data_IF_894718382461
#
_entry.id   IF_894718382461
#
_cell.length_a   1.000
_cell.length_b   1.000
_cell.length_c   1.000
_cell.angle_alpha   90.00
_cell.angle_beta   90.00
_cell.angle_gamma   90.00
#
_symmetry.space_group_name_H-M   'P 1'
#
loop_
_entity.id
_entity.type
_entity.pdbx_description
1 polymer ?
#
# COMPACT_ATOMS: atom_id res chain seq x y z
N UNK A 1 15.93 7.86 -48.97
CA UNK A 1 15.03 7.40 -47.45
C UNK A 1 14.23 6.11 -47.76
N UNK A 2 15.35 4.52 -47.63
CA UNK A 2 14.48 2.92 -47.58
C UNK A 2 13.35 3.05 -47.26
N UNK A 3 12.32 2.28 -47.75
CA UNK A 3 11.36 1.30 -46.80
C UNK A 3 11.96 0.75 -45.77
N UNK A 4 12.86 -0.01 -45.70
CA UNK A 4 13.51 -0.67 -44.80
C UNK A 4 13.96 -0.11 -43.32
N UNK A 5 14.27 1.62 -43.45
CA UNK A 5 14.97 2.35 -42.26
C UNK A 5 13.67 2.49 -41.78
N UNK A 6 12.13 2.88 -42.57
CA UNK A 6 10.96 3.58 -41.99
C UNK A 6 10.50 2.15 -41.11
N UNK A 7 10.58 1.19 -41.56
CA UNK A 7 9.84 -0.02 -40.75
C UNK A 7 10.85 -0.25 -39.54
N UNK A 8 12.44 0.05 -39.68
CA UNK A 8 13.17 -0.29 -38.58
C UNK A 8 12.72 0.56 -37.52
N UNK A 9 12.61 2.25 -37.87
CA UNK A 9 11.76 3.01 -36.92
C UNK A 9 11.08 2.85 -36.54
N UNK A 10 9.43 2.27 -37.10
CA UNK A 10 8.49 2.63 -36.32
C UNK A 10 8.70 1.03 -35.96
N UNK A 11 9.51 -0.18 -36.07
CA UNK A 11 9.21 -1.29 -35.18
C UNK A 11 9.89 -1.23 -34.11
N UNK A 12 11.38 0.24 -33.89
CA UNK A 12 12.05 0.35 -32.81
C UNK A 12 11.03 1.69 -31.37
N UNK A 13 10.37 2.54 -32.38
CA UNK A 13 9.19 3.01 -31.55
C UNK A 13 8.06 2.22 -31.03
N UNK A 14 7.69 1.14 -32.01
CA UNK A 14 6.58 0.16 -30.72
C UNK A 14 7.44 -0.56 -29.76
N UNK A 15 8.49 -1.31 -29.74
CA UNK A 15 9.19 -1.54 -28.36
C UNK A 15 9.23 -0.54 -27.87
N UNK A 16 9.58 0.51 -27.91
CA UNK A 16 9.99 1.28 -26.47
C UNK A 16 8.58 1.58 -26.15
N UNK A 17 7.94 1.93 -26.53
CA UNK A 17 5.96 1.89 -26.41
C UNK A 17 5.81 1.03 -25.62
N UNK A 18 6.01 -0.19 -26.28
CA UNK A 18 5.65 -1.60 -25.32
C UNK A 18 6.21 -1.67 -23.93
N UNK A 19 7.84 -1.50 -24.20
CA UNK A 19 8.61 -1.04 -22.33
C UNK A 19 8.15 -0.35 -21.62
N UNK A 20 7.33 0.80 -22.31
CA UNK A 20 6.85 1.37 -21.16
C UNK A 20 6.01 1.64 -20.62
N UNK A 21 4.49 0.54 -21.12
CA UNK A 21 3.55 0.70 -21.07
C UNK A 21 3.60 -0.35 -19.81
N UNK A 22 4.40 -1.67 -20.28
CA UNK A 22 5.01 -2.91 -19.24
C UNK A 22 5.56 -2.26 -18.14
N UNK A 23 6.46 -0.95 -18.44
CA UNK A 23 6.64 -0.57 -16.83
C UNK A 23 5.89 -0.25 -15.86
N UNK A 24 4.88 1.18 -16.48
CA UNK A 24 3.93 1.48 -15.74
C UNK A 24 2.68 0.32 -15.30
N UNK A 25 2.64 -0.39 -16.07
CA UNK A 25 1.56 -1.22 -15.53
C UNK A 25 1.86 -2.62 -14.52
N UNK A 26 2.94 -2.20 -14.39
CA UNK A 26 4.06 -2.83 -13.11
C UNK A 26 3.37 -1.89 -11.84
N UNK A 27 4.96 -0.54 -12.29
CA UNK A 27 4.19 0.05 -11.14
C UNK A 27 2.42 0.49 -10.42
N UNK A 28 1.63 0.93 -11.38
CA UNK A 28 0.13 0.91 -11.38
C UNK A 28 -0.31 -0.50 -10.55
N UNK A 29 -0.15 -1.40 -10.80
CA UNK A 29 -0.32 -3.02 -10.12
C UNK A 29 0.17 -2.62 -8.63
N UNK A 30 1.34 -2.45 -8.49
CA UNK A 30 1.72 -2.53 -7.14
C UNK A 30 1.50 -0.76 -5.86
N UNK A 31 0.70 -0.05 -6.76
CA UNK A 31 -0.28 1.29 -6.04
C UNK A 31 -0.97 -0.03 -5.43
N UNK A 32 -2.04 -0.38 -6.61
CA UNK A 32 -3.41 -1.23 -6.22
C UNK A 32 -3.02 -1.89 -5.23
N UNK A 33 -1.66 -2.61 -5.33
CA UNK A 33 -1.42 -3.51 -4.04
C UNK A 33 -1.18 -3.32 -2.73
N UNK A 34 -0.74 -2.27 -2.86
CA UNK A 34 -0.11 -1.32 -1.60
C UNK A 34 -2.05 -0.64 -1.09
N UNK A 35 -3.15 -0.28 -1.60
CA UNK A 35 -4.40 0.63 -1.39
C UNK A 35 -5.01 -1.06 -1.26
N UNK A 36 -4.56 -1.99 -1.39
CA UNK A 36 -5.64 -3.01 -1.36
C UNK A 36 -5.02 -3.51 0.41
N UNK A 37 -3.89 -3.63 0.04
CA UNK A 37 -3.17 -4.67 1.95
C UNK A 37 -3.52 -3.46 2.68
N UNK A 38 -3.56 -2.00 2.81
CA UNK A 38 -3.99 -1.27 3.74
C UNK A 38 -5.85 -1.22 3.49
N UNK A 39 -6.22 -1.32 2.75
CA UNK A 39 -7.54 -1.03 3.07
C UNK A 39 -8.13 -2.74 4.05
N UNK A 40 -7.50 -3.56 3.56
CA UNK A 40 -7.65 -4.86 4.10
C UNK A 40 -7.61 -4.80 5.68
N UNK A 41 -6.36 -4.45 6.20
CA UNK A 41 -5.75 -4.80 7.27
C UNK A 41 -7.00 -2.92 8.06
N UNK A 42 -7.07 -2.24 7.54
CA UNK A 42 -8.40 -1.28 8.18
C UNK A 42 -9.55 -2.01 8.59
N UNK A 43 -10.03 -2.92 7.54
CA UNK A 43 -11.45 -3.57 7.22
C UNK A 43 -11.42 -4.61 8.30
N UNK A 44 -10.15 -4.98 8.45
CA UNK A 44 -9.79 -5.91 10.37
C UNK A 44 -10.32 -5.15 11.39
N UNK A 45 -9.40 -3.98 11.15
CA UNK A 45 -9.19 -3.16 12.74
C UNK A 45 -10.48 -2.52 12.45
N UNK A 46 -11.21 -1.93 11.72
CA UNK A 46 -12.88 -1.40 11.82
C UNK A 46 -13.68 -3.02 12.66
N UNK A 47 -13.48 -3.96 11.66
CA UNK A 47 -14.64 -5.18 12.21
C UNK A 47 -14.28 -5.34 13.71
N UNK A 48 -12.74 -4.80 14.01
CA UNK A 48 -12.60 -5.56 15.48
C UNK A 48 -12.24 -6.66 15.44
N UNK A 49 -11.56 -7.53 14.50
CA UNK A 49 -11.22 -8.76 13.90
C UNK A 49 -9.50 -8.36 14.08
N UNK A 50 -8.88 -8.82 15.37
CA UNK A 50 -7.37 -8.60 15.49
C UNK A 50 -6.81 -10.09 14.68
N UNK A 51 -7.23 -11.07 14.54
CA UNK A 51 -6.85 -11.91 13.81
C UNK A 51 -6.44 -11.78 12.54
N UNK A 52 -7.43 -11.32 11.79
CA UNK A 52 -7.39 -10.62 10.04
C UNK A 52 -6.63 -9.83 10.21
N UNK A 53 -6.55 -8.98 11.12
CA UNK A 53 -5.61 -7.63 11.43
C UNK A 53 -4.01 -7.88 11.30
N UNK A 54 -3.83 -9.20 12.33
CA UNK A 54 -2.41 -9.93 12.06
C UNK A 54 -2.34 -11.12 11.08
N UNK A 55 -2.99 -10.97 10.68
CA UNK A 55 -2.47 -11.52 9.37
C UNK A 55 -2.34 -11.23 8.02
N UNK A 56 -3.10 -9.47 8.14
CA UNK A 56 -2.75 -8.40 7.17
C UNK A 56 -1.33 -7.70 7.61
N UNK A 57 -0.70 -7.78 8.52
CA UNK A 57 0.52 -7.35 8.88
C UNK A 57 1.88 -8.53 8.74
N UNK A 58 2.99 -8.28 7.61
CA UNK A 58 3.76 -8.88 7.40
C UNK A 58 4.96 -9.25 8.76
N UNK A 59 5.01 -10.43 9.20
CA UNK A 59 5.78 -11.00 10.20
C UNK A 59 5.24 -10.37 11.73
N UNK A 60 3.68 -10.21 11.94
CA UNK A 60 2.86 -9.63 12.79
C UNK A 60 2.93 -10.61 13.59
N UNK A 61 2.63 -12.06 13.52
CA UNK A 61 1.94 -13.07 13.51
C UNK A 61 3.21 -13.64 15.04
N UNK A 62 4.85 -13.66 14.74
CA UNK A 62 5.63 -13.69 15.35
C UNK A 62 6.25 -12.94 16.32
N UNK A 63 5.72 -11.38 15.91
CA UNK A 63 6.04 -10.19 16.78
C UNK A 63 4.91 -10.73 17.94
N UNK A 64 5.41 -10.70 19.38
CA UNK A 64 4.22 -10.42 20.65
C UNK A 64 3.79 -8.70 20.39
N UNK A 65 4.79 -7.81 20.40
CA UNK A 65 4.16 -6.34 20.59
C UNK A 65 3.40 -5.67 19.05
N UNK A 66 3.72 -7.17 18.08
CA UNK A 66 2.77 -6.19 17.03
C UNK A 66 1.42 -7.13 17.03
N UNK A 67 1.23 -8.49 17.58
CA UNK A 67 -0.48 -9.10 18.15
C UNK A 67 -0.69 -7.94 18.82
N UNK A 68 -0.01 -7.67 20.38
CA UNK A 68 -0.65 -6.35 21.14
C UNK A 68 -0.73 -5.49 20.77
N UNK A 69 -0.38 -4.34 20.28
CA UNK A 69 -0.63 -3.63 19.68
C UNK A 69 -1.98 -3.57 18.44
N UNK A 70 -2.09 -4.60 17.96
CA UNK A 70 -2.87 -4.90 16.07
C UNK A 70 -4.64 -5.13 17.65
N UNK A 71 -3.74 -6.29 18.57
CA UNK A 71 -5.02 -6.53 19.67
C UNK A 71 -6.09 -5.08 20.39
N UNK A 72 -5.12 -4.15 20.54
CA UNK A 72 -5.45 -3.01 21.48
C UNK A 72 -6.23 -2.01 19.92
N UNK A 73 -5.84 -1.78 18.79
CA UNK A 73 -6.10 -1.13 17.70
C UNK A 73 -7.24 -1.70 17.32
N UNK A 74 -7.68 -3.00 17.13
CA UNK A 74 -8.85 -3.28 16.90
C UNK A 74 -10.10 -3.21 17.96
N UNK A 75 -9.68 -3.59 19.12
CA UNK A 75 -10.51 -3.32 20.23
C UNK A 75 -11.42 -1.40 19.81
N UNK A 76 -9.97 -0.72 19.86
CA UNK A 76 -10.09 0.49 20.31
C UNK A 76 -11.30 1.45 18.53
N UNK A 77 -10.78 0.70 17.67
CA UNK A 77 -11.00 1.23 16.10
C UNK A 77 -12.31 0.28 15.52
N UNK A 78 -12.79 -0.59 16.46
CA UNK A 78 -14.19 -1.23 16.30
C UNK A 78 -14.83 -0.03 16.02
N UNK A 79 -15.39 -0.21 14.68
CA UNK A 79 -16.71 0.67 14.31
C UNK A 79 -18.06 -0.26 13.38
N UNK A 80 -18.86 0.72 13.11
CA UNK A 80 -20.02 -0.35 12.64
C UNK A 80 -19.92 0.69 11.15
N UNK A 81 -20.26 -0.17 9.90
CA UNK A 81 -20.42 0.36 8.38
C UNK A 81 -18.98 0.25 7.63
N UNK A 82 -19.09 0.06 6.62
CA UNK A 82 -17.75 0.60 5.50
C UNK A 82 -17.12 1.75 5.89
N UNK A 83 -15.47 1.27 5.34
CA UNK A 83 -14.45 1.91 5.51
C UNK A 83 -14.48 3.13 4.22
N UNK A 84 -14.63 4.37 5.05
CA UNK A 84 -14.06 5.31 3.53
C UNK A 84 -13.05 6.08 3.54
N UNK A 85 -11.49 5.13 2.97
CA UNK A 85 -10.46 5.80 2.67
C UNK A 85 -10.66 7.50 1.96
N UNK A 86 -10.95 8.40 3.35
CA UNK A 86 -10.44 9.88 2.93
C UNK A 86 -9.29 10.25 2.04
N UNK A 87 -8.30 9.42 2.34
CA UNK A 87 -7.10 10.12 2.24
C UNK A 87 -5.95 9.13 2.32
N UNK A 88 -5.37 8.51 1.27
CA UNK A 88 -3.99 8.04 1.27
C UNK A 88 -3.03 8.28 0.63
N UNK A 89 -1.96 9.16 1.60
CA UNK A 89 -0.50 9.54 0.92
C UNK A 89 0.73 8.34 1.19
N UNK A 90 0.01 7.63 -0.44
CA UNK A 90 1.05 6.66 -0.69
C UNK A 90 2.79 6.76 -0.37
N UNK A 91 3.61 5.83 0.35
CA UNK A 91 4.90 5.85 0.66
C UNK A 91 5.78 6.44 -0.54
N UNK A 92 5.35 6.88 -1.94
CA UNK A 92 5.90 6.63 -3.17
C UNK A 92 7.15 8.16 -2.98
N UNK A 93 8.62 7.53 -3.66
CA UNK A 93 9.22 7.67 -4.15
C UNK A 93 9.88 6.36 -4.50
N UNK A 94 9.68 6.58 -5.85
CA UNK A 94 10.20 4.75 -7.04
C UNK A 94 11.59 4.66 -6.42
N UNK A 95 11.80 3.84 -5.86
CA UNK A 95 13.04 3.04 -5.82
C UNK A 95 12.89 1.82 -6.49
N UNK A 96 13.91 1.52 -7.42
CA UNK A 96 14.37 0.41 -8.28
C UNK A 96 14.70 -0.70 -7.58
N UNK A 97 14.69 -0.46 -5.64
CA UNK A 97 15.24 -1.64 -4.77
C UNK A 97 14.26 -1.60 -3.86
N UNK A 98 14.42 -2.94 -3.23
CA UNK A 98 14.28 -2.76 -1.64
C UNK A 98 13.81 -1.52 -0.78
N UNK A 99 12.75 -1.40 -0.41
CA UNK A 99 12.52 0.07 0.42
C UNK A 99 11.27 -0.27 1.35
N UNK A 100 11.84 0.40 2.27
CA UNK A 100 10.13 1.03 3.21
C UNK A 100 9.79 2.55 3.64
N UNK A 101 8.37 2.20 3.22
CA UNK A 101 7.81 3.91 2.99
C UNK A 101 6.81 3.75 4.65
N UNK A 102 6.59 5.04 4.61
CA UNK A 102 5.56 5.06 5.42
C UNK A 102 4.43 6.07 4.55
N UNK A 103 3.52 4.90 4.71
CA UNK A 103 1.97 6.17 3.61
C UNK A 103 1.13 6.13 5.25
N UNK A 104 0.51 7.63 4.68
CA UNK A 104 -0.41 8.57 5.46
C UNK A 104 -1.81 8.07 5.59
N UNK A 105 -2.13 6.86 6.51
CA UNK A 105 -3.89 6.98 5.79
C UNK A 105 -4.72 7.69 6.97
N UNK A 106 -5.54 8.11 5.98
CA UNK A 106 -7.28 9.21 6.54
C UNK A 106 -8.04 8.13 6.61
N UNK A 107 -8.91 7.45 7.19
CA UNK A 107 -10.18 6.62 7.11
C UNK A 107 -11.48 7.29 7.94
N UNK A 108 -12.39 6.80 7.73
CA UNK A 108 -13.74 7.15 8.66
C UNK A 108 -14.51 5.93 8.49
N UNK A 109 -15.82 5.65 8.78
CA UNK A 109 -16.92 5.23 9.15
C UNK A 109 -17.81 5.98 9.36
N UNK A 110 -19.09 5.49 9.11
CA UNK A 110 -20.76 6.14 9.27
C UNK A 110 -20.74 6.74 10.83
N UNK A 111 -19.96 5.89 11.76
CA UNK A 111 -20.31 5.51 13.02
C UNK A 111 -19.16 6.37 13.42
N UNK A 112 -17.78 6.48 12.98
CA UNK A 112 -16.82 7.48 13.72
C UNK A 112 -16.29 8.41 12.66
N UNK A 113 -15.61 9.11 13.46
CA UNK A 113 -14.71 10.96 12.98
C UNK A 113 -14.24 9.81 12.28
N UNK A 114 -13.17 10.56 11.95
CA UNK A 114 -12.23 11.00 10.91
C UNK A 114 -10.75 10.06 11.51
N UNK A 115 -10.31 8.98 11.38
CA UNK A 115 -8.83 8.79 12.41
C UNK A 115 -7.60 9.12 11.08
N UNK A 116 -6.92 9.00 11.57
CA UNK A 116 -5.63 9.36 11.04
C UNK A 116 -4.75 8.08 11.83
N UNK A 117 -4.17 7.39 10.67
CA UNK A 117 -2.36 6.64 10.78
C UNK A 117 -1.43 6.24 9.95
N UNK A 118 -0.55 6.08 10.44
CA UNK A 118 0.93 5.46 9.61
C UNK A 118 0.58 4.30 9.12
N UNK A 119 0.87 4.10 7.57
CA UNK A 119 0.98 2.60 7.25
C UNK A 119 2.39 2.14 6.94
N UNK A 120 3.05 1.31 7.53
CA UNK A 120 4.65 1.26 7.31
C UNK A 120 4.16 -0.27 5.97
N UNK A 121 5.08 0.50 4.85
CA UNK A 121 4.77 -0.46 3.82
C UNK A 121 6.66 -1.26 3.17
N UNK A 122 7.11 -2.45 3.06
CA UNK A 122 7.23 -2.89 2.09
C UNK A 122 7.38 -3.09 0.99
N UNK A 123 8.22 -2.68 0.24
CA UNK A 123 8.34 -2.83 -1.08
C UNK A 123 9.66 -3.78 -1.78
N UNK A 124 9.26 -4.61 -2.24
CA UNK A 124 10.90 -5.56 -3.02
C UNK A 124 10.41 -5.65 -4.26
N UNK A 125 11.79 -6.51 -4.90
CA UNK A 125 11.56 -6.49 -6.16
C UNK A 125 11.90 -5.18 -7.18
N UNK A 126 11.57 -5.61 -9.04
CA UNK A 126 11.59 -4.42 -9.65
C UNK A 126 10.59 -4.52 -10.77
N UNK A 127 10.91 -3.61 -11.95
CA UNK A 127 9.71 -3.56 -12.91
C UNK A 127 9.84 -4.71 -13.67
N UNK A 128 11.21 -5.32 -13.80
CA UNK A 128 11.50 -6.71 -14.65
C UNK A 128 10.74 -7.82 -14.12
N UNK A 129 11.47 -7.78 -12.56
CA UNK A 129 10.56 -9.04 -12.01
C UNK A 129 9.71 -9.50 -11.52
N UNK A 130 8.72 -8.19 -10.92
CA UNK A 130 7.88 -8.29 -10.53
C UNK A 130 7.61 -6.76 -8.99
N UNK A 131 7.16 -6.83 -8.65
CA UNK A 131 7.05 -5.71 -7.59
C UNK A 131 6.09 -6.05 -6.43
N UNK A 132 6.82 -6.93 -5.17
CA UNK A 132 5.69 -7.30 -4.21
C UNK A 132 5.81 -5.82 -3.20
N UNK A 133 4.10 -5.99 -2.24
CA UNK A 133 4.12 -4.96 -1.81
C UNK A 133 3.32 -5.73 -0.75
N UNK A 134 4.25 -5.35 1.10
CA UNK A 134 3.61 -5.96 2.16
C UNK A 134 3.41 -4.56 3.53
N UNK A 135 2.36 -4.96 4.40
CA UNK A 135 2.28 -3.67 4.89
C UNK A 135 2.96 -4.53 6.52
N UNK A 136 4.17 -3.83 6.76
CA UNK A 136 5.10 -4.52 8.07
C UNK A 136 4.33 -3.55 9.31
N UNK A 137 3.55 -2.14 9.43
CA UNK A 137 3.24 -2.05 10.75
C UNK A 137 1.91 -0.91 10.60
N UNK A 138 0.89 -0.94 11.26
CA UNK A 138 0.26 0.57 11.55
C UNK A 138 0.16 0.87 12.81
N UNK A 139 0.36 2.21 12.61
CA UNK A 139 0.56 3.03 13.91
C UNK A 139 -0.56 2.78 14.61
N UNK A 140 -0.51 3.35 15.65
CA UNK A 140 -2.18 3.67 16.88
C UNK A 140 -2.25 5.38 15.86
N UNK A 141 -3.45 5.59 16.39
CA UNK A 141 -4.20 6.96 15.90
C UNK A 141 -3.47 8.26 16.35
N UNK A 142 -2.86 9.11 15.41
CA UNK A 142 -2.21 10.42 15.85
C UNK A 142 -2.94 11.26 15.45
N UNK A 143 -2.49 12.86 15.70
CA UNK A 143 -3.42 13.49 15.66
C UNK A 143 -2.98 14.20 13.93
N UNK A 144 -4.12 15.38 13.62
CA UNK A 144 -4.69 15.59 12.44
C UNK A 144 -3.25 16.07 11.61
N UNK A 145 -2.76 16.74 12.82
CA UNK A 145 -1.23 17.72 12.06
C UNK A 145 0.03 16.86 12.02
N UNK A 146 -0.23 15.90 12.66
CA UNK A 146 1.61 15.02 13.41
C UNK A 146 1.69 14.19 11.78
N UNK A 147 2.87 14.79 10.87
CA UNK A 147 3.57 13.59 10.09
C UNK A 147 3.63 12.33 10.35
N UNK A 148 3.74 11.30 9.21
CA UNK A 148 4.40 9.71 9.66
C UNK A 148 5.67 10.13 9.69
N UNK A 149 6.43 9.26 10.55
CA UNK A 149 7.98 9.53 10.38
C UNK A 149 8.63 8.40 8.98
#
# INVERSE_FOLDING_TARGET
MGRSRRYLVLASAVVIFLLVSAALARVLSANGAERAAIRDALEAQASGDARALVAAIDGCAQDEACRAEAAVNAAALRSSGEIELARLDLSTSFSPFDTTGTARVVWKTPSRLTVVQCARVHRSGNVASGIEVRLTSLSRPIKRDTSCP
#
